data_IF_204953944560
#
_entry.id   IF_204953944560
#
_cell.length_a   1.000
_cell.length_b   1.000
_cell.length_c   1.000
_cell.angle_alpha   90.00
_cell.angle_beta   90.00
_cell.angle_gamma   90.00
#
_symmetry.space_group_name_H-M   'P 1'
#
loop_
_entity.id
_entity.type
_entity.pdbx_description
1 polymer ?
#
# COMPACT_ATOMS: atom_id res chain seq x y z
N UNK A 1 -23.35 71.91 -42.29
CA UNK A 1 -22.90 70.94 -42.57
C UNK A 1 -21.36 70.41 -41.33
N UNK A 2 -21.78 70.29 -40.74
CA UNK A 2 -20.83 69.36 -39.51
C UNK A 2 -21.76 68.40 -38.42
N UNK A 3 -21.54 67.40 -38.56
CA UNK A 3 -21.59 66.41 -37.35
C UNK A 3 -20.83 65.85 -36.92
N UNK A 4 -20.81 65.84 -35.19
CA UNK A 4 -19.27 65.34 -34.21
C UNK A 4 -20.55 65.04 -33.49
N UNK A 5 -19.68 63.10 -33.56
CA UNK A 5 -20.06 62.11 -32.81
C UNK A 5 -19.89 62.51 -31.28
N UNK A 6 -20.63 62.01 -30.35
CA UNK A 6 -20.27 61.04 -29.11
C UNK A 6 -20.63 59.85 -29.18
N UNK A 7 -19.71 58.90 -28.65
CA UNK A 7 -19.82 57.51 -29.01
C UNK A 7 -19.67 57.19 -27.66
N UNK A 8 -21.03 56.38 -27.40
CA UNK A 8 -21.42 55.22 -26.16
C UNK A 8 -20.76 54.96 -25.33
N UNK A 9 -20.25 55.13 -23.49
CA UNK A 9 -18.94 54.53 -22.81
C UNK A 9 -19.91 53.13 -23.17
N UNK A 10 -18.62 52.14 -23.43
CA UNK A 10 -18.68 50.72 -23.23
C UNK A 10 -18.24 50.35 -21.90
N UNK A 11 -18.73 50.01 -20.64
CA UNK A 11 -18.30 49.45 -19.49
C UNK A 11 -17.56 47.91 -20.20
N UNK A 12 -16.73 47.80 -20.34
CA UNK A 12 -15.62 46.39 -20.43
C UNK A 12 -15.95 45.78 -18.76
N UNK A 13 -16.92 44.68 -18.63
CA UNK A 13 -16.82 44.11 -17.79
C UNK A 13 -16.23 42.77 -18.11
N UNK A 14 -15.06 42.97 -17.35
CA UNK A 14 -13.90 41.80 -16.95
C UNK A 14 -14.01 40.98 -16.79
N UNK A 15 -14.52 39.62 -17.48
CA UNK A 15 -14.22 38.39 -16.59
C UNK A 15 -12.91 37.71 -15.94
N UNK A 16 -12.78 37.90 -15.11
CA UNK A 16 -11.31 37.30 -14.56
C UNK A 16 -11.65 35.82 -14.86
N UNK A 17 -10.86 34.91 -15.17
CA UNK A 17 -11.14 33.63 -15.51
C UNK A 17 -10.50 33.31 -13.76
N UNK A 18 -11.33 32.32 -13.50
CA UNK A 18 -11.12 31.58 -11.90
C UNK A 18 -10.03 30.95 -12.43
N UNK A 19 -8.96 31.09 -11.97
CA UNK A 19 -7.74 29.70 -12.20
C UNK A 19 -7.85 28.78 -10.95
N UNK A 20 -8.53 27.84 -12.02
CA UNK A 20 -8.76 26.47 -11.29
C UNK A 20 -7.17 26.24 -10.50
N UNK A 21 -7.13 26.27 -9.02
CA UNK A 21 -6.28 26.07 -8.22
C UNK A 21 -6.16 24.69 -8.05
N UNK A 22 -5.47 24.23 -9.08
CA UNK A 22 -5.17 22.35 -8.74
C UNK A 22 -4.73 22.26 -7.29
N UNK A 23 -5.44 21.61 -6.04
CA UNK A 23 -5.08 21.44 -5.11
C UNK A 23 -3.37 20.73 -4.75
N UNK A 24 -2.54 21.46 -4.18
CA UNK A 24 -1.00 20.78 -3.96
C UNK A 24 -1.46 19.93 -2.94
N UNK A 25 -0.51 18.41 -3.46
CA UNK A 25 -0.89 17.57 -2.28
C UNK A 25 0.55 16.83 -2.35
N UNK A 26 1.34 17.03 -1.16
CA UNK A 26 2.91 16.73 -1.00
C UNK A 26 3.09 15.80 0.13
N UNK A 27 3.77 14.59 -0.07
CA UNK A 27 4.08 13.72 1.26
C UNK A 27 5.50 14.26 1.26
N UNK A 28 5.98 13.91 2.63
CA UNK A 28 6.97 13.89 3.33
C UNK A 28 7.69 12.89 3.10
N UNK A 29 9.27 12.77 2.72
CA UNK A 29 10.06 11.83 2.08
C UNK A 29 9.83 10.78 3.34
N UNK A 30 10.57 9.66 2.95
CA UNK A 30 10.63 8.33 3.53
C UNK A 30 11.90 7.97 2.75
N UNK A 31 13.07 7.58 3.86
CA UNK A 31 14.30 7.43 3.64
C UNK A 31 14.49 6.40 2.41
N UNK A 32 15.16 5.68 1.51
CA UNK A 32 15.29 4.78 0.93
C UNK A 32 16.06 3.82 2.21
N UNK A 33 15.89 2.39 1.74
CA UNK A 33 16.11 1.31 2.82
C UNK A 33 17.57 1.10 2.60
N UNK A 34 18.94 1.41 3.16
CA UNK A 34 20.05 1.50 2.72
C UNK A 34 20.57 0.22 3.12
N UNK A 35 19.65 -0.76 3.87
CA UNK A 35 20.34 -1.89 5.00
C UNK A 35 19.36 -2.85 4.53
N UNK A 36 19.52 -3.92 4.80
CA UNK A 36 18.55 -5.23 4.55
C UNK A 36 17.42 -5.42 5.97
N UNK A 37 18.10 -4.82 7.36
CA UNK A 37 17.27 -4.50 8.72
C UNK A 37 16.19 -3.01 7.92
N UNK A 38 16.40 -2.20 7.48
CA UNK A 38 15.40 -1.37 6.55
C UNK A 38 14.17 -1.76 5.74
N UNK A 39 14.66 -2.70 4.83
CA UNK A 39 13.81 -3.26 3.96
C UNK A 39 13.17 -4.26 4.49
N UNK A 40 13.10 -4.49 5.93
CA UNK A 40 12.21 -5.25 6.55
C UNK A 40 10.83 -4.29 7.50
N UNK A 41 11.31 -3.19 7.54
CA UNK A 41 10.93 -2.69 8.28
C UNK A 41 9.56 -1.37 7.20
N UNK A 42 8.04 -1.78 8.01
CA UNK A 42 7.15 -1.18 7.01
C UNK A 42 7.37 0.43 7.91
N UNK A 43 7.68 1.41 6.74
CA UNK A 43 7.78 2.54 6.51
C UNK A 43 6.94 3.41 5.91
N UNK A 44 5.93 4.35 6.72
CA UNK A 44 5.06 5.28 5.96
C UNK A 44 5.57 6.21 5.94
N UNK A 45 5.32 7.26 4.99
CA UNK A 45 5.30 9.11 5.03
C UNK A 45 4.48 9.52 7.18
N UNK A 46 4.84 10.59 7.59
CA UNK A 46 4.29 11.05 9.02
C UNK A 46 3.54 12.03 8.71
N UNK A 47 2.94 12.81 7.50
CA UNK A 47 2.53 13.69 7.07
C UNK A 47 2.17 13.99 5.53
N UNK A 48 1.45 14.41 5.27
CA UNK A 48 0.91 15.01 4.10
C UNK A 48 0.79 16.22 4.24
N UNK A 49 0.66 17.28 3.28
CA UNK A 49 0.52 18.46 3.00
C UNK A 49 -0.29 18.92 2.17
N UNK A 50 -1.45 19.22 2.56
CA UNK A 50 -2.69 19.48 1.29
C UNK A 50 -2.99 21.58 1.20
N UNK A 51 -3.05 21.47 0.03
CA UNK A 51 -2.86 23.31 0.24
C UNK A 51 -2.30 24.23 1.11
N UNK A 52 -0.61 23.89 1.41
CA UNK A 52 -0.01 24.33 2.33
C UNK A 52 -0.42 24.01 3.69
N UNK A 53 -1.85 23.26 4.33
CA UNK A 53 -1.72 22.83 5.73
C UNK A 53 -1.37 21.27 5.72
N UNK A 54 -0.26 20.60 6.52
CA UNK A 54 0.41 19.84 7.33
C UNK A 54 -0.75 18.94 7.82
N UNK A 55 -0.84 18.31 7.70
CA UNK A 55 -1.57 17.28 8.31
C UNK A 55 -0.60 15.49 8.71
N UNK A 56 -1.03 15.26 10.02
CA UNK A 56 -0.12 14.18 10.44
C UNK A 56 -0.65 12.82 9.74
N UNK A 57 -0.32 11.93 9.28
CA UNK A 57 -0.60 10.74 8.62
C UNK A 57 0.22 9.30 9.46
N UNK A 58 -0.41 8.06 9.54
CA UNK A 58 0.63 7.09 9.54
C UNK A 58 -0.70 5.96 9.72
N UNK A 59 0.50 4.87 10.21
CA UNK A 59 -0.60 3.49 10.23
C UNK A 59 -0.36 2.78 11.37
N UNK A 60 -1.14 2.07 12.11
CA UNK A 60 -1.59 1.24 13.20
C UNK A 60 -1.06 -0.21 12.98
N UNK A 61 0.17 -0.54 13.63
CA UNK A 61 0.64 -1.93 13.57
C UNK A 61 -0.48 -2.92 13.98
N UNK A 62 -1.50 -3.60 13.89
CA UNK A 62 -2.38 -4.65 14.26
C UNK A 62 -1.72 -5.71 14.59
N UNK A 63 -1.08 -6.81 14.03
CA UNK A 63 -0.25 -7.56 13.99
C UNK A 63 1.57 -7.60 13.57
N UNK A 64 1.92 -8.17 14.07
CA UNK A 64 3.63 -8.52 13.33
C UNK A 64 3.82 -9.96 13.27
N UNK A 65 5.13 -10.58 12.47
CA UNK A 65 5.02 -12.62 12.77
C UNK A 65 5.95 -12.28 13.58
N UNK A 66 5.44 -13.46 14.96
CA UNK A 66 5.59 -13.52 16.21
C UNK A 66 5.06 -12.83 17.13
N UNK A 67 4.45 -11.99 17.09
CA UNK A 67 3.14 -11.21 18.00
C UNK A 67 2.56 -12.87 18.68
N UNK A 68 2.02 -12.58 20.24
CA UNK A 68 0.94 -13.25 20.73
C UNK A 68 -0.75 -12.87 20.32
N UNK A 69 -1.35 -13.66 19.85
CA UNK A 69 -2.76 -13.26 19.54
C UNK A 69 -3.16 -14.04 19.76
N UNK A 70 -4.41 -14.27 21.66
CA UNK A 70 -4.77 -15.05 21.84
C UNK A 70 -3.64 -16.37 22.32
N UNK A 71 -3.96 -17.33 22.12
CA UNK A 71 -3.10 -18.72 22.18
C UNK A 71 -2.05 -18.71 21.17
N UNK A 72 -2.23 -18.48 19.79
CA UNK A 72 -1.56 -18.28 19.08
C UNK A 72 -0.34 -17.68 18.81
N UNK A 73 0.99 -17.55 17.94
CA UNK A 73 1.87 -17.15 17.61
C UNK A 73 1.61 -16.69 16.02
N UNK A 74 1.79 -15.69 15.94
CA UNK A 74 0.72 -14.71 14.53
C UNK A 74 2.50 -15.51 13.38
N UNK A 75 1.75 -15.97 12.45
CA UNK A 75 2.73 -16.30 11.22
C UNK A 75 3.58 -17.41 11.80
N UNK A 76 3.38 -18.17 12.85
CA UNK A 76 4.11 -19.24 13.00
C UNK A 76 4.31 -20.64 12.20
N UNK A 77 5.47 -21.10 11.75
CA UNK A 77 5.12 -22.46 11.17
C UNK A 77 4.95 -23.72 12.13
N UNK A 78 4.25 -24.59 11.59
CA UNK A 78 3.04 -25.67 12.10
C UNK A 78 3.65 -26.74 11.13
N UNK A 79 3.76 -27.99 11.86
CA UNK A 79 3.94 -29.20 11.30
C UNK A 79 2.66 -29.66 10.67
N UNK A 80 2.62 -30.89 10.14
CA UNK A 80 0.86 -31.80 9.85
C UNK A 80 0.10 -32.23 11.14
N UNK A 81 1.11 -31.75 12.32
CA UNK A 81 0.38 -32.79 13.38
C UNK A 81 -0.24 -31.26 14.10
N UNK A 82 0.50 -30.33 13.33
CA UNK A 82 -0.42 -28.73 14.23
C UNK A 82 0.58 -28.13 15.39
N UNK A 83 1.76 -28.85 15.38
CA UNK A 83 2.66 -28.40 16.65
C UNK A 83 4.06 -27.35 16.11
N UNK A 84 4.24 -26.16 16.52
CA UNK A 84 5.09 -25.77 16.34
C UNK A 84 6.38 -26.03 15.64
N UNK A 85 6.71 -25.65 14.85
CA UNK A 85 7.96 -26.14 14.10
C UNK A 85 9.00 -25.22 14.77
N UNK A 86 10.24 -25.56 15.42
CA UNK A 86 11.35 -24.98 16.36
C UNK A 86 12.18 -25.24 15.76
N UNK A 87 13.45 -24.26 15.48
CA UNK A 87 15.15 -24.24 15.56
C UNK A 87 14.90 -23.60 16.86
N UNK A 88 16.41 -24.11 17.58
CA UNK A 88 17.01 -23.55 18.55
C UNK A 88 16.85 -21.97 18.84
N UNK A 89 17.67 -21.57 17.48
CA UNK A 89 18.12 -20.46 17.14
C UNK A 89 16.81 -19.34 15.90
N UNK A 90 15.44 -20.21 15.85
CA UNK A 90 14.74 -19.62 15.65
C UNK A 90 14.44 -19.55 14.10
N UNK A 91 15.43 -19.81 13.30
CA UNK A 91 16.12 -19.99 11.91
C UNK A 91 15.53 -21.54 11.41
N UNK A 92 14.69 -21.04 10.58
CA UNK A 92 14.36 -22.42 9.83
C UNK A 92 15.18 -22.46 8.50
N UNK A 93 16.07 -23.48 7.96
CA UNK A 93 16.85 -23.52 6.46
C UNK A 93 16.17 -24.76 5.85
N UNK A 94 15.64 -23.58 4.64
CA UNK A 94 14.87 -24.81 3.68
C UNK A 94 16.29 -25.58 2.52
N UNK A 95 15.65 -26.99 3.48
CA UNK A 95 16.60 -27.67 2.57
C UNK A 95 16.19 -28.33 1.37
N UNK A 96 15.08 -28.24 1.06
CA UNK A 96 14.51 -28.38 -0.43
C UNK A 96 13.14 -27.34 -0.27
N UNK A 97 13.18 -27.10 -1.91
CA UNK A 97 11.63 -26.72 -2.16
C UNK A 97 11.25 -27.12 -3.35
N UNK A 98 9.78 -27.53 -3.32
CA UNK A 98 9.25 -27.60 -4.75
C UNK A 98 8.16 -26.48 -4.96
N UNK A 99 7.52 -26.08 -5.97
CA UNK A 99 6.48 -25.43 -6.27
C UNK A 99 4.88 -26.23 -5.55
N UNK A 100 4.40 -24.83 -5.01
CA UNK A 100 2.61 -25.35 -4.71
C UNK A 100 2.27 -25.75 -5.63
N UNK A 101 1.35 -27.20 -5.95
CA UNK A 101 0.35 -26.57 -7.01
C UNK A 101 -0.99 -26.62 -6.14
N UNK A 102 -1.36 -25.60 -6.66
CA UNK A 102 -2.36 -24.57 -6.38
C UNK A 102 -3.73 -24.93 -7.05
N UNK A 103 -3.50 -25.76 -7.41
CA UNK A 103 -4.53 -26.11 -9.07
C UNK A 103 -6.15 -26.18 -8.27
N UNK A 104 -5.96 -27.04 -7.06
CA UNK A 104 -7.16 -27.46 -6.22
C UNK A 104 -7.79 -26.08 -5.47
N UNK A 105 -7.21 -25.21 -5.84
CA UNK A 105 -7.86 -23.85 -5.31
C UNK A 105 -7.96 -22.63 -6.19
N UNK A 106 -7.71 -23.27 -7.52
CA UNK A 106 -8.09 -22.02 -8.94
C UNK A 106 -6.49 -21.52 -8.75
N UNK A 107 -5.25 -21.60 -8.27
CA UNK A 107 -4.02 -21.13 -8.64
C UNK A 107 -4.11 -19.30 -7.92
N UNK A 108 -2.99 -19.31 -7.87
CA UNK A 108 -2.55 -18.00 -7.01
C UNK A 108 -2.80 -16.84 -8.25
N UNK A 109 -4.23 -15.43 -8.49
CA UNK A 109 -4.80 -14.99 -9.32
C UNK A 109 -3.99 -13.05 -9.59
N UNK A 110 -3.81 -12.93 -8.25
CA UNK A 110 -3.18 -11.51 -8.13
C UNK A 110 -1.92 -11.28 -6.82
N UNK A 111 -0.83 -12.17 -6.67
CA UNK A 111 -0.65 -12.40 -5.31
C UNK A 111 0.23 -10.47 -5.19
N UNK A 112 -0.34 -9.88 -3.93
CA UNK A 112 0.09 -8.84 -4.07
C UNK A 112 0.68 -8.87 -2.19
N UNK A 113 1.45 -7.57 -1.93
CA UNK A 113 1.98 -7.40 -0.39
C UNK A 113 2.30 -8.29 -0.22
N UNK A 114 4.15 -8.91 -0.33
CA UNK A 114 4.47 -9.63 0.09
C UNK A 114 5.67 -9.20 1.65
N UNK A 115 5.59 -11.09 2.75
CA UNK A 115 6.25 -10.16 4.20
C UNK A 115 7.41 -11.37 4.13
N UNK A 116 8.36 -11.35 4.64
CA UNK A 116 9.03 -11.86 4.94
C UNK A 116 8.73 -12.23 6.91
N UNK A 117 8.60 -13.44 7.32
CA UNK A 117 8.39 -14.16 8.54
C UNK A 117 9.70 -14.06 8.98
N UNK A 118 9.64 -13.76 10.64
CA UNK A 118 10.96 -14.23 11.24
C UNK A 118 11.72 -15.54 11.13
N UNK A 119 10.42 -16.40 10.49
CA UNK A 119 10.97 -17.82 10.50
C UNK A 119 11.51 -18.42 9.04
N UNK A 120 11.79 -17.32 8.52
CA UNK A 120 12.33 -17.42 6.76
C UNK A 120 11.09 -17.59 5.58
N UNK A 121 9.54 -17.89 6.22
CA UNK A 121 8.73 -17.82 5.46
C UNK A 121 8.39 -16.80 4.30
N UNK A 122 7.73 -16.68 3.50
CA UNK A 122 7.14 -15.67 2.87
C UNK A 122 5.02 -15.70 3.26
N UNK A 123 4.68 -14.23 3.67
CA UNK A 123 3.08 -14.36 3.87
C UNK A 123 3.19 -13.47 2.39
N UNK A 124 2.01 -13.29 1.36
CA UNK A 124 1.08 -12.79 0.71
C UNK A 124 -0.23 -13.15 0.46
N UNK A 125 -0.98 -11.83 -0.17
CA UNK A 125 -2.30 -12.30 0.09
C UNK A 125 -2.80 -12.47 -1.82
N UNK A 126 -3.45 -13.19 -2.12
CA UNK A 126 -4.20 -12.01 -3.08
C UNK A 126 -4.66 -11.19 -3.26
N UNK A 127 -4.67 -10.23 -3.94
CA UNK A 127 -6.07 -9.03 -4.29
C UNK A 127 -6.64 -8.86 -5.53
N UNK A 128 -7.94 -8.58 -5.23
CA UNK A 128 -9.18 -8.64 -6.08
C UNK A 128 -9.72 -9.62 -6.01
N UNK A 129 -10.89 -9.25 -5.53
CA UNK A 129 -11.92 -10.72 -6.05
C UNK A 129 -12.34 -10.88 -7.83
N UNK A 130 -11.99 -12.34 -7.71
CA UNK A 130 -12.65 -12.36 -9.30
C UNK A 130 -13.83 -13.12 -9.07
N UNK A 131 -15.17 -12.22 -8.86
CA UNK A 131 -16.25 -13.26 -9.82
C UNK A 131 -16.02 -14.59 -10.64
N UNK A 132 -15.91 -15.31 -9.54
CA UNK A 132 -16.12 -16.76 -10.25
C UNK A 132 -16.92 -17.08 -11.39
N UNK A 133 -17.68 -16.21 -11.57
CA UNK A 133 -19.39 -16.53 -12.68
C UNK A 133 -19.05 -15.78 -14.00
N UNK A 134 -17.51 -14.86 -14.00
CA UNK A 134 -17.85 -14.02 -14.88
C UNK A 134 -16.40 -13.83 -16.48
N UNK A 135 -16.04 -15.05 -16.44
CA UNK A 135 -15.47 -15.39 -17.81
C UNK A 135 -15.95 -16.72 -18.39
N UNK A 136 -16.60 -16.25 -19.60
CA UNK A 136 -16.84 -16.99 -20.76
C UNK A 136 -16.73 -15.90 -21.96
N UNK A 137 -15.53 -15.98 -22.45
CA UNK A 137 -15.00 -15.56 -23.22
C UNK A 137 -14.20 -17.01 -24.59
#
# INVERSE_FOLDING_TARGET
MTRRRRLLFASALATLPALAQAGEIAFAPVPIAADDAAKRQVIATSSVTINGTEYPIGYTVLASSGDRIGDGVFAALKDRQGDLVRSADGALKAVSTKPVDSSAYGGLRAPCAGAVTRWTTHLGSDEHSADARGHVG
#
